data_IF_130111087937
#
_entry.id   IF_130111087937
#
_cell.length_a   1.000
_cell.length_b   1.000
_cell.length_c   1.000
_cell.angle_alpha   90.00
_cell.angle_beta   90.00
_cell.angle_gamma   90.00
#
_symmetry.space_group_name_H-M   'P 1'
#
loop_
_entity.id
_entity.type
_entity.pdbx_description
1 polymer ?
#
# COMPACT_ATOMS: atom_id res chain seq x y z
N UNK A 1 0.46 41.28 -46.86
CA UNK A 1 0.61 41.22 -45.23
C UNK A 1 -0.27 39.30 -44.85
N UNK A 2 0.33 38.84 -44.58
CA UNK A 2 0.27 36.77 -44.81
C UNK A 2 0.81 36.54 -43.78
N UNK A 3 0.33 36.34 -42.56
CA UNK A 3 0.13 35.37 -41.87
C UNK A 3 0.30 33.80 -41.92
N UNK A 4 1.78 33.00 -42.13
CA UNK A 4 1.20 31.74 -42.49
C UNK A 4 1.22 31.41 -41.19
N UNK A 5 0.20 30.66 -41.58
CA UNK A 5 -0.95 29.62 -40.07
C UNK A 5 -0.24 28.40 -39.26
N UNK A 6 0.44 28.29 -40.04
CA UNK A 6 1.60 27.13 -39.91
C UNK A 6 1.96 26.53 -38.77
N UNK A 7 2.71 27.72 -37.64
CA UNK A 7 2.77 27.85 -36.27
C UNK A 7 1.87 26.96 -35.15
N UNK A 8 0.73 27.97 -35.31
CA UNK A 8 -0.17 27.21 -34.52
C UNK A 8 -0.54 25.92 -34.67
N UNK A 9 -0.86 25.32 -35.70
CA UNK A 9 -1.56 23.84 -35.37
C UNK A 9 -0.20 23.06 -34.78
N UNK A 10 1.24 23.00 -35.31
CA UNK A 10 2.55 22.45 -34.40
C UNK A 10 2.35 23.06 -32.99
N UNK A 11 2.00 24.13 -32.27
CA UNK A 11 2.05 24.33 -31.17
C UNK A 11 0.71 23.74 -30.08
N UNK A 12 -0.38 23.19 -30.85
CA UNK A 12 -1.52 22.34 -30.38
C UNK A 12 -1.08 21.04 -30.29
N UNK A 13 -0.64 20.48 -31.34
CA UNK A 13 -0.11 19.19 -30.86
C UNK A 13 1.53 18.94 -29.74
N UNK A 14 1.79 19.78 -30.02
CA UNK A 14 3.16 19.54 -28.66
C UNK A 14 2.57 20.15 -27.34
N UNK A 15 1.27 20.53 -27.20
CA UNK A 15 0.58 20.37 -26.16
C UNK A 15 0.38 19.45 -25.72
N UNK A 16 -0.79 18.76 -27.13
CA UNK A 16 -1.60 17.84 -26.65
C UNK A 16 -0.56 16.78 -26.19
N UNK A 17 0.99 16.43 -26.87
CA UNK A 17 1.81 15.47 -26.35
C UNK A 17 1.97 15.54 -25.28
N UNK A 18 2.69 17.51 -24.66
CA UNK A 18 2.60 17.10 -23.35
C UNK A 18 1.64 17.03 -22.19
N UNK A 19 0.40 16.73 -22.70
CA UNK A 19 -0.37 16.55 -22.10
C UNK A 19 -0.89 15.15 -22.07
N UNK A 20 -0.66 14.08 -22.67
CA UNK A 20 -0.30 13.16 -22.77
C UNK A 20 0.31 12.62 -21.96
N UNK A 21 1.83 13.28 -22.05
CA UNK A 21 3.00 12.82 -21.30
C UNK A 21 2.51 12.88 -19.71
N UNK A 22 1.77 14.69 -19.05
CA UNK A 22 1.78 14.62 -17.96
C UNK A 22 0.48 13.40 -17.25
N UNK A 23 -0.39 13.52 -18.67
CA UNK A 23 -1.86 12.51 -18.22
C UNK A 23 -1.20 10.84 -17.68
N UNK A 24 -0.09 10.33 -18.92
CA UNK A 24 0.39 8.76 -18.58
C UNK A 24 1.31 8.92 -17.42
N UNK A 25 2.06 10.27 -16.91
CA UNK A 25 2.77 10.02 -15.53
C UNK A 25 1.87 10.77 -14.56
N UNK A 26 0.68 10.94 -14.62
CA UNK A 26 -0.28 10.57 -13.47
C UNK A 26 -0.84 9.30 -13.54
N UNK A 27 -0.38 8.98 -11.89
CA UNK A 27 -0.69 7.33 -10.97
C UNK A 27 -2.50 7.15 -10.90
N UNK A 28 -2.96 7.68 -11.55
CA UNK A 28 -4.43 8.03 -11.23
C UNK A 28 -5.50 7.88 -12.46
N UNK A 29 -5.79 6.54 -12.78
CA UNK A 29 -6.86 5.96 -13.52
C UNK A 29 -7.36 4.71 -12.70
N UNK A 30 -6.31 4.01 -12.43
CA UNK A 30 -7.09 2.92 -11.70
C UNK A 30 -7.03 3.31 -9.81
N UNK A 31 -6.18 3.90 -9.21
CA UNK A 31 -6.56 4.06 -7.37
C UNK A 31 -7.58 5.13 -7.16
N UNK A 32 -8.57 5.58 -7.90
CA UNK A 32 -9.70 5.64 -7.15
C UNK A 32 -10.25 5.16 -5.88
N UNK A 33 -10.32 6.00 -4.81
CA UNK A 33 -10.92 5.60 -3.70
C UNK A 33 -10.38 4.50 -2.70
N UNK A 34 -9.78 3.52 -3.79
CA UNK A 34 -9.21 2.25 -2.52
C UNK A 34 -8.09 1.82 -2.42
N UNK A 35 -7.16 2.63 -3.01
CA UNK A 35 -5.63 2.39 -3.18
C UNK A 35 -5.48 3.73 -3.44
N UNK A 36 -5.57 5.05 -2.95
CA UNK A 36 -5.02 6.55 -3.14
C UNK A 36 -3.55 6.38 -2.42
N UNK A 37 -3.30 5.72 -1.10
CA UNK A 37 -2.16 5.79 -0.33
C UNK A 37 -1.37 4.95 -0.50
N UNK A 38 -1.51 4.11 -1.58
CA UNK A 38 -0.62 2.45 -1.73
C UNK A 38 0.57 3.34 -2.15
N UNK A 39 0.98 4.31 -3.18
CA UNK A 39 2.68 4.62 -3.21
C UNK A 39 3.45 5.14 -2.11
N UNK A 40 2.35 6.12 -0.84
CA UNK A 40 3.11 6.26 -0.17
C UNK A 40 3.19 5.11 1.03
N UNK A 41 2.24 4.92 1.00
CA UNK A 41 2.23 3.17 1.65
C UNK A 41 3.89 2.30 1.48
N UNK A 42 3.74 2.03 0.28
CA UNK A 42 4.77 1.41 -0.25
C UNK A 42 6.04 2.06 -0.16
N UNK A 43 6.19 3.08 0.05
CA UNK A 43 7.50 3.62 0.15
C UNK A 43 8.28 3.70 1.41
N UNK A 44 6.88 3.58 3.22
CA UNK A 44 6.72 3.16 3.68
C UNK A 44 7.52 1.97 4.45
N UNK A 45 6.77 1.09 3.81
CA UNK A 45 7.22 -0.38 3.99
C UNK A 45 8.61 -1.12 3.21
N UNK A 46 8.55 -0.43 2.03
CA UNK A 46 10.04 -0.58 1.62
C UNK A 46 11.59 -0.23 2.08
N UNK A 47 10.89 0.88 3.19
CA UNK A 47 11.84 1.39 4.06
C UNK A 47 12.54 0.29 5.21
N UNK A 48 11.52 -0.67 5.57
CA UNK A 48 11.11 -1.30 7.01
C UNK A 48 12.19 -2.42 6.37
N UNK A 49 13.07 -3.16 7.10
CA UNK A 49 13.72 -4.57 7.47
C UNK A 49 12.90 -5.15 7.20
N UNK A 50 12.82 -6.75 7.32
CA UNK A 50 12.04 -7.83 7.44
C UNK A 50 10.35 -7.11 8.01
N UNK A 51 9.75 -6.99 7.07
CA UNK A 51 8.42 -6.55 6.92
C UNK A 51 7.50 -7.76 6.04
N UNK A 52 6.59 -7.52 6.52
CA UNK A 52 5.18 -8.55 6.77
C UNK A 52 4.03 -7.39 6.41
N UNK A 53 3.42 -7.50 5.46
CA UNK A 53 1.62 -7.12 5.31
C UNK A 53 0.22 -8.05 5.43
N UNK A 54 0.08 -7.50 6.35
CA UNK A 54 -1.37 -8.57 6.97
C UNK A 54 -2.55 -8.16 6.01
N UNK A 55 -3.61 -8.63 5.58
CA UNK A 55 -4.44 -8.17 5.52
C UNK A 55 -5.45 -9.35 4.79
N UNK A 56 -7.29 -9.23 5.27
CA UNK A 56 -7.91 -10.24 5.13
C UNK A 56 -8.31 -10.43 3.81
N UNK A 57 -9.38 -11.86 3.13
CA UNK A 57 -9.52 -12.32 2.12
C UNK A 57 -11.17 -10.95 1.76
N UNK A 58 -11.08 -10.71 2.56
CA UNK A 58 -12.26 -10.04 2.64
C UNK A 58 -12.96 -8.55 1.15
N UNK A 59 -14.00 -8.79 0.73
CA UNK A 59 -14.55 -7.32 -0.36
C UNK A 59 -13.35 -7.47 -1.25
N UNK A 60 -12.77 -5.65 -1.21
CA UNK A 60 -11.94 -5.22 -2.18
C UNK A 60 -10.22 -5.34 -1.58
N UNK A 61 -10.01 -5.92 -0.45
CA UNK A 61 -9.00 -6.47 0.43
C UNK A 61 -8.04 -6.98 -0.45
N UNK A 62 -7.93 -8.63 -1.22
CA UNK A 62 -7.20 -9.21 -2.03
C UNK A 62 -6.67 -7.98 -3.41
N UNK A 63 -7.73 -7.61 -3.72
CA UNK A 63 -7.44 -6.63 -4.97
C UNK A 63 -6.12 -5.09 -4.60
N UNK A 64 -6.67 -4.79 -3.19
CA UNK A 64 -5.47 -3.76 -2.90
C UNK A 64 -4.40 -4.49 -2.44
N UNK A 65 -4.04 -5.72 -1.97
CA UNK A 65 -3.13 -6.45 -2.00
C UNK A 65 -2.54 -6.42 -2.74
N UNK A 66 -2.72 -7.15 -4.13
CA UNK A 66 -1.90 -7.36 -5.15
C UNK A 66 -1.98 -5.80 -5.74
N UNK A 67 -2.43 -4.81 -6.09
CA UNK A 67 -2.15 -3.60 -6.48
C UNK A 67 -1.10 -3.20 -5.82
N UNK A 68 -0.84 -2.80 -4.45
CA UNK A 68 0.03 -3.04 -3.12
C UNK A 68 1.18 -3.25 -4.08
N UNK A 69 1.15 -5.07 -3.99
CA UNK A 69 2.67 -5.98 -4.58
C UNK A 69 3.23 -5.72 -4.98
N UNK A 70 2.12 -4.70 -6.58
CA UNK A 70 3.38 -3.69 -7.47
C UNK A 70 4.14 -3.28 -7.38
N UNK A 71 4.13 -2.83 -6.17
CA UNK A 71 5.31 -1.42 -5.55
C UNK A 71 5.77 -1.56 -4.20
N UNK A 72 6.15 -3.32 -3.73
CA UNK A 72 6.48 -3.69 -2.79
C UNK A 72 7.99 -4.09 -3.44
N UNK A 73 8.95 -4.08 -2.42
CA UNK A 73 10.24 -5.00 -3.02
C UNK A 73 10.05 -6.01 -2.84
N UNK A 74 10.77 -6.93 -3.33
CA UNK A 74 10.98 -8.64 -3.00
C UNK A 74 11.36 -9.07 -1.81
N UNK A 75 11.57 -8.21 -0.87
CA UNK A 75 11.68 -8.74 0.55
C UNK A 75 10.22 -8.69 1.64
N UNK A 76 9.49 -8.15 0.88
CA UNK A 76 8.24 -7.80 1.76
C UNK A 76 7.78 -8.87 1.45
N UNK A 77 7.17 -9.42 3.00
CA UNK A 77 5.77 -10.70 2.30
C UNK A 77 4.76 -10.69 2.36
N UNK A 78 3.84 -10.60 2.27
CA UNK A 78 2.52 -10.61 2.02
C UNK A 78 1.67 -12.10 2.43
N UNK A 79 0.50 -11.84 3.92
CA UNK A 79 -0.12 -13.07 4.36
C UNK A 79 -1.59 -12.00 4.34
N UNK A 80 -2.49 -13.45 3.93
CA UNK A 80 -3.71 -13.45 3.52
C UNK A 80 -4.32 -13.94 4.18
N UNK A 81 -5.08 -13.48 4.85
CA UNK A 81 -6.13 -14.11 6.27
C UNK A 81 -7.69 -14.54 5.84
N UNK A 82 -7.81 -15.38 6.03
CA UNK A 82 -9.37 -15.70 5.87
C UNK A 82 -9.99 -14.61 6.24
N UNK A 83 -11.26 -14.43 5.25
CA UNK A 83 -12.33 -13.64 5.80
C UNK A 83 -12.69 -13.60 6.74
N UNK A 84 -12.66 -11.70 7.93
CA UNK A 84 -12.97 -12.60 9.16
C UNK A 84 -14.88 -11.81 9.50
N UNK A 85 -15.09 -12.78 9.19
CA UNK A 85 -16.83 -12.48 9.48
C UNK A 85 -16.75 -12.43 11.00
N UNK A 86 -16.79 -13.68 11.62
CA UNK A 86 -17.29 -13.58 13.17
C UNK A 86 -16.32 -13.96 13.89
N UNK A 87 -14.83 -14.64 13.89
CA UNK A 87 -13.96 -14.94 14.07
C UNK A 87 -12.54 -14.48 13.61
N UNK A 88 -11.67 -13.82 13.92
CA UNK A 88 -10.42 -13.81 13.55
C UNK A 88 -9.59 -14.76 14.57
N UNK A 89 -8.74 -15.33 13.79
CA UNK A 89 -7.47 -16.10 14.22
C UNK A 89 -6.29 -15.26 13.88
N UNK A 90 -5.64 -14.34 14.89
CA UNK A 90 -4.22 -13.32 14.09
C UNK A 90 -3.38 -14.60 13.91
N UNK A 91 -2.96 -14.58 13.42
CA UNK A 91 -1.92 -15.88 12.35
C UNK A 91 -0.31 -15.71 13.47
N UNK A 92 0.21 -16.52 13.47
CA UNK A 92 1.45 -17.02 14.54
C UNK A 92 2.51 -16.25 12.71
N UNK A 93 3.09 -15.27 13.30
CA UNK A 93 4.02 -14.22 12.61
C UNK A 93 5.52 -14.62 13.14
N UNK A 94 5.97 -15.40 12.03
CA UNK A 94 7.90 -15.80 12.11
C UNK A 94 8.63 -14.52 13.20
N UNK A 95 9.46 -14.72 13.93
CA UNK A 95 10.16 -13.59 14.40
C UNK A 95 10.90 -12.99 13.95
N UNK A 96 11.48 -13.52 12.70
CA UNK A 96 12.18 -13.05 12.15
C UNK A 96 11.65 -11.10 11.45
N UNK A 97 10.23 -11.29 11.24
CA UNK A 97 9.44 -10.05 10.75
C UNK A 97 9.10 -8.75 12.05
N UNK A 98 9.93 -8.09 11.78
CA UNK A 98 10.21 -7.15 12.90
C UNK A 98 9.15 -6.13 12.94
N UNK A 99 8.45 -5.73 11.45
CA UNK A 99 8.22 -4.47 10.95
C UNK A 99 6.40 -5.76 10.28
N UNK A 100 5.30 -5.12 10.97
CA UNK A 100 4.08 -6.08 10.52
C UNK A 100 3.26 -4.69 9.97
N UNK A 101 2.85 -4.79 9.29
CA UNK A 101 1.79 -3.74 8.43
C UNK A 101 0.15 -4.47 8.11
N UNK A 102 -0.89 -4.13 8.92
CA UNK A 102 -2.41 -4.62 8.92
C UNK A 102 -2.71 -3.33 8.03
N UNK A 103 -3.36 -3.92 6.85
CA UNK A 103 -3.75 -3.42 5.80
C UNK A 103 -5.44 -3.44 5.65
N UNK A 104 -6.49 -2.68 6.11
CA UNK A 104 -7.49 -3.07 5.82
C UNK A 104 -8.31 -3.40 6.72
N UNK A 105 -7.91 -3.70 7.54
CA UNK A 105 -8.33 -4.60 8.95
C UNK A 105 -9.59 -4.13 10.04
N UNK A 106 -10.99 -4.12 10.24
CA UNK A 106 -11.31 -3.81 11.33
C UNK A 106 -10.79 -3.54 12.23
N UNK A 107 -11.21 -2.07 12.84
CA UNK A 107 -10.24 -1.97 14.43
C UNK A 107 -10.48 -2.68 15.74
N UNK A 108 -11.28 -3.69 15.29
CA UNK A 108 -11.93 -4.29 16.76
C UNK A 108 -10.99 -5.45 16.93
N UNK A 109 -10.34 -6.06 15.57
CA UNK A 109 -9.35 -7.15 14.87
C UNK A 109 -7.95 -6.49 15.21
N UNK A 110 -7.85 -5.37 15.50
CA UNK A 110 -6.65 -4.54 15.92
C UNK A 110 -5.87 -4.85 17.49
N UNK A 111 -7.19 -4.51 17.93
CA UNK A 111 -6.85 -5.06 19.51
C UNK A 111 -6.58 -6.37 19.77
N UNK A 112 -6.56 -7.51 19.03
CA UNK A 112 -6.47 -8.70 19.16
C UNK A 112 -4.94 -8.71 18.98
N UNK A 113 -3.92 -8.07 17.50
CA UNK A 113 -3.18 -8.01 17.15
C UNK A 113 -1.73 -7.41 18.23
N UNK A 114 -2.51 -6.45 19.27
CA UNK A 114 -2.05 -5.37 20.06
C UNK A 114 -1.65 -6.70 21.29
N UNK A 115 -2.64 -7.12 21.69
CA UNK A 115 -2.45 -7.95 22.50
C UNK A 115 -1.51 -9.15 22.68
N UNK A 116 -1.23 -9.26 21.04
CA UNK A 116 -0.79 -11.09 20.99
C UNK A 116 0.53 -10.39 20.97
N UNK A 117 0.88 -9.49 20.69
CA UNK A 117 2.33 -8.79 20.01
C UNK A 117 2.98 -7.75 20.95
N UNK A 118 2.22 -7.49 21.77
CA UNK A 118 2.53 -6.80 23.10
C UNK A 118 2.98 -5.44 22.27
N UNK A 119 2.65 -4.87 21.28
CA UNK A 119 3.00 -3.74 21.18
C UNK A 119 2.38 -2.94 20.45
N UNK A 120 2.15 -1.33 20.72
CA UNK A 120 1.43 -0.81 20.23
C UNK A 120 1.14 -0.40 18.46
N UNK A 121 -0.38 -0.30 17.88
CA UNK A 121 -0.47 0.42 16.41
C UNK A 121 0.07 1.36 16.35
N UNK A 122 0.75 2.13 14.94
CA UNK A 122 0.97 3.61 14.59
C UNK A 122 -0.19 3.43 13.33
N UNK A 123 -1.05 4.64 13.55
CA UNK A 123 -1.54 4.81 11.75
C UNK A 123 -0.59 5.50 10.75
N UNK A 124 -0.41 4.55 9.71
CA UNK A 124 0.60 5.21 9.02
C UNK A 124 0.10 5.61 7.50
N UNK A 125 -1.49 5.06 7.10
CA UNK A 125 -2.09 5.44 6.13
C UNK A 125 -3.48 5.32 6.47
N UNK A 126 -4.33 5.83 6.11
CA UNK A 126 -6.20 5.78 6.25
C UNK A 126 -6.54 4.88 7.06
N UNK A 127 -5.68 3.76 6.45
CA UNK A 127 -6.58 2.25 6.72
C UNK A 127 -5.60 1.23 7.17
N UNK A 128 -4.30 2.01 7.27
CA UNK A 128 -2.53 0.56 7.33
C UNK A 128 -2.35 1.21 8.32
N UNK A 129 -1.95 0.11 9.37
CA UNK A 129 -1.66 0.21 10.59
C UNK A 129 0.36 -0.23 10.72
N UNK A 130 0.89 0.26 11.39
CA UNK A 130 2.27 -0.22 11.35
C UNK A 130 2.19 -1.07 13.07
N UNK A 131 2.88 -2.17 13.11
CA UNK A 131 3.55 -2.82 14.55
C UNK A 131 4.70 -2.97 14.58
N UNK A 132 5.49 -2.73 15.31
CA UNK A 132 6.92 -2.80 15.19
C UNK A 132 7.21 -4.11 16.46
N UNK A 133 7.40 -5.09 15.87
CA UNK A 133 7.71 -5.88 17.24
C UNK A 133 9.06 -5.41 18.05
N UNK A 134 9.74 -5.51 19.32
CA UNK A 134 11.00 -5.77 19.69
C UNK A 134 11.86 -6.86 19.49
N UNK A 135 13.01 -6.56 18.22
CA UNK A 135 13.57 -7.55 18.15
C UNK A 135 14.77 -8.47 18.91
N UNK A 136 14.39 -9.44 19.48
CA UNK A 136 14.91 -10.22 20.66
C UNK A 136 15.67 -10.63 19.69
N UNK A 137 17.34 -9.89 20.27
CA UNK A 137 18.84 -10.06 19.77
C UNK A 137 18.98 -11.24 20.39
N UNK A 138 18.63 -12.62 20.41
CA UNK A 138 19.51 -13.63 20.77
C UNK A 138 20.82 -13.44 20.36
N UNK A 139 21.59 -13.17 21.80
CA UNK A 139 22.91 -12.72 21.89
C UNK A 139 24.15 -14.04 21.97
#
# INVERSE_FOLDING_TARGET
MEKNGNGDRTFLIAIGILSCVVSSQAETWWSKVVSYDNPKIAKIINASENSIVVSDAFATNPGNVVSLSYLLNENVRLLLIPEVGSSLTVPDIPEQFSNIFILNLPEHYLNQFQEKYRSNLTLIGEKTWHLSRPVEVEG
#
